data_IF_501326794751
#
_entry.id   IF_501326794751
#
_cell.length_a   1.000
_cell.length_b   1.000
_cell.length_c   1.000
_cell.angle_alpha   90.00
_cell.angle_beta   90.00
_cell.angle_gamma   90.00
#
_symmetry.space_group_name_H-M   'P 1'
#
loop_
_entity.id
_entity.type
_entity.pdbx_description
1 polymer ?
#
# COMPACT_ATOMS: atom_id res chain seq x y z
N UNK A 1 -29.61 -18.71 19.32
CA UNK A 1 -28.07 -18.65 18.59
C UNK A 1 -27.93 -19.12 17.14
N UNK A 2 -26.91 -18.58 16.89
CA UNK A 2 -26.71 -18.15 14.92
C UNK A 2 -25.31 -19.52 15.07
N UNK A 3 -25.56 -20.16 13.59
CA UNK A 3 -24.60 -21.17 13.38
C UNK A 3 -23.37 -20.77 13.17
N UNK A 4 -23.38 -19.68 12.43
CA UNK A 4 -22.09 -18.86 11.83
C UNK A 4 -22.13 -17.72 12.12
N UNK A 5 -20.69 -16.60 12.48
CA UNK A 5 -20.66 -15.03 12.37
C UNK A 5 -19.82 -14.86 10.96
N UNK A 6 -19.93 -13.59 10.51
CA UNK A 6 -19.09 -13.21 9.95
C UNK A 6 -18.52 -11.41 10.15
N UNK A 7 -17.37 -11.22 10.44
CA UNK A 7 -16.90 -9.51 10.28
C UNK A 7 -15.60 -9.38 9.52
N UNK A 8 -15.60 -8.27 8.63
CA UNK A 8 -14.86 -7.81 7.78
C UNK A 8 -14.55 -6.35 7.79
N UNK A 9 -13.12 -6.33 7.86
CA UNK A 9 -12.55 -5.22 8.15
C UNK A 9 -13.26 -4.29 9.74
N UNK A 10 -13.68 -4.50 10.76
CA UNK A 10 -14.63 -4.51 11.39
C UNK A 10 -14.27 -4.22 13.18
N UNK A 11 -13.19 -5.09 13.16
CA UNK A 11 -12.74 -5.63 14.48
C UNK A 11 -11.60 -4.73 14.97
N UNK A 12 -10.96 -4.37 14.16
CA UNK A 12 -9.70 -2.66 14.12
C UNK A 12 -10.38 -1.88 14.54
N UNK A 13 -11.79 -1.24 14.23
CA UNK A 13 -12.40 0.06 14.72
C UNK A 13 -12.75 -0.24 16.35
N UNK A 14 -13.04 -1.35 16.72
CA UNK A 14 -13.34 -1.48 18.36
C UNK A 14 -12.73 -1.37 19.48
N UNK A 15 -13.61 -0.38 20.27
CA UNK A 15 -12.10 0.05 21.23
C UNK A 15 -12.41 -0.91 22.30
N UNK A 16 -13.04 -2.15 22.47
CA UNK A 16 -13.13 -3.48 23.61
C UNK A 16 -13.92 -4.67 22.48
N UNK A 17 -12.44 -5.18 21.80
CA UNK A 17 -12.91 -6.23 20.90
C UNK A 17 -13.05 -7.49 21.88
N UNK A 18 -13.07 -7.72 23.14
CA UNK A 18 -12.90 -8.75 23.95
C UNK A 18 -14.65 -8.62 24.23
N UNK A 19 -15.19 -7.31 24.44
CA UNK A 19 -16.49 -7.42 24.27
C UNK A 19 -17.12 -7.67 23.45
N UNK A 20 -17.00 -7.31 22.26
CA UNK A 20 -17.53 -7.46 21.03
C UNK A 20 -17.75 -9.58 20.58
N UNK A 21 -16.28 -9.63 20.67
CA UNK A 21 -16.38 -11.28 20.67
C UNK A 21 -16.96 -12.02 22.37
N UNK A 22 -17.34 -11.73 23.03
CA UNK A 22 -18.42 -12.08 23.73
C UNK A 22 -19.44 -12.35 23.69
N UNK A 23 -19.93 -10.78 23.25
CA UNK A 23 -21.31 -11.18 22.77
C UNK A 23 -21.53 -11.76 21.49
N UNK A 24 -20.71 -12.09 20.84
CA UNK A 24 -20.58 -13.25 19.64
C UNK A 24 -20.52 -14.01 20.20
N UNK A 25 -20.12 -14.54 21.52
CA UNK A 25 -19.54 -16.07 21.53
C UNK A 25 -21.22 -16.47 22.40
N UNK A 26 -21.82 -15.74 23.30
CA UNK A 26 -22.85 -16.03 23.83
C UNK A 26 -23.91 -16.10 22.63
N UNK A 27 -24.30 -15.51 21.23
CA UNK A 27 -24.81 -15.73 20.57
C UNK A 27 -24.82 -16.64 19.19
N UNK A 28 -23.50 -17.50 19.54
CA UNK A 28 -22.89 -18.44 18.60
C UNK A 28 -23.49 -19.88 19.27
N UNK A 29 -24.25 -20.54 18.36
CA UNK A 29 -24.04 -22.42 18.93
C UNK A 29 -22.92 -22.91 19.24
N UNK A 30 -22.90 -23.98 19.85
CA UNK A 30 -21.99 -24.70 20.31
C UNK A 30 -21.28 -25.19 18.91
N UNK A 31 -20.28 -25.09 18.60
CA UNK A 31 -19.50 -25.44 17.59
C UNK A 31 -19.76 -24.72 16.36
N UNK A 32 -20.24 -23.38 16.61
CA UNK A 32 -20.52 -22.52 15.21
C UNK A 32 -19.03 -21.96 14.70
N UNK A 33 -19.11 -21.19 13.68
CA UNK A 33 -17.92 -21.21 13.21
C UNK A 33 -18.22 -19.53 12.95
N UNK A 34 -16.75 -18.63 13.08
CA UNK A 34 -16.73 -17.48 12.05
C UNK A 34 -15.75 -17.23 11.34
N UNK A 35 -16.01 -16.45 10.11
CA UNK A 35 -14.93 -15.64 9.44
C UNK A 35 -14.68 -14.15 9.62
N UNK A 36 -13.17 -13.97 10.06
CA UNK A 36 -12.95 -12.78 10.78
C UNK A 36 -11.56 -12.29 9.42
N UNK A 37 -11.72 -10.73 9.44
CA UNK A 37 -10.57 -10.11 8.35
C UNK A 37 -10.59 -8.69 9.11
N UNK A 38 -8.87 -8.59 9.35
CA UNK A 38 -8.59 -6.89 9.51
C UNK A 38 -7.38 -7.00 8.69
N UNK A 39 -6.86 -5.60 8.56
CA UNK A 39 -5.96 -5.15 8.26
C UNK A 39 -4.78 -5.80 8.93
N UNK A 40 -3.36 -6.20 8.12
CA UNK A 40 -2.43 -6.67 8.29
C UNK A 40 -1.31 -5.69 9.08
N UNK A 41 -0.52 -5.77 10.38
CA UNK A 41 0.12 -5.04 10.85
C UNK A 41 1.64 -5.36 10.41
N UNK A 42 1.96 -7.00 9.90
CA UNK A 42 2.77 -7.02 9.28
C UNK A 42 2.93 -6.86 8.08
N UNK A 43 2.02 -6.63 7.37
CA UNK A 43 2.35 -6.26 5.54
C UNK A 43 2.67 -4.60 5.78
N UNK A 44 2.04 -4.02 7.07
CA UNK A 44 2.10 -2.52 7.32
C UNK A 44 3.67 -1.76 7.73
N UNK A 45 4.28 -3.24 8.40
CA UNK A 45 5.71 -3.18 8.50
C UNK A 45 6.77 -3.69 7.76
N UNK A 46 6.15 -4.74 6.69
CA UNK A 46 7.38 -5.13 5.98
C UNK A 46 7.12 -3.55 4.66
N UNK A 47 6.41 -3.28 4.70
CA UNK A 47 6.49 -2.62 3.31
C UNK A 47 6.77 -0.98 3.50
N UNK A 48 6.87 -0.98 5.27
CA UNK A 48 6.42 0.99 5.92
C UNK A 48 5.74 1.70 5.64
N UNK A 49 4.48 1.43 5.04
CA UNK A 49 3.69 1.97 4.96
C UNK A 49 2.51 3.15 5.78
N UNK A 50 3.10 3.97 6.22
CA UNK A 50 2.80 5.01 7.34
C UNK A 50 1.23 5.42 6.97
N UNK A 51 1.02 5.64 5.84
CA UNK A 51 -0.33 6.30 5.72
C UNK A 51 -1.16 4.92 5.49
N UNK A 52 -1.39 4.06 5.95
CA UNK A 52 -2.14 3.01 6.00
C UNK A 52 -2.36 3.21 7.69
N UNK A 53 -1.96 3.85 8.53
CA UNK A 53 -2.34 4.01 9.80
C UNK A 53 -3.06 4.89 9.76
N UNK A 54 -4.36 5.09 10.06
CA UNK A 54 -5.60 5.67 9.99
C UNK A 54 -6.07 5.78 11.43
N UNK A 55 -6.66 6.83 11.39
CA UNK A 55 -7.37 7.11 13.43
C UNK A 55 -8.48 6.32 13.94
N UNK A 56 -9.08 5.65 12.35
CA UNK A 56 -10.51 5.07 13.17
C UNK A 56 -9.82 3.57 12.94
N UNK A 57 -8.78 3.16 13.03
CA UNK A 57 -8.56 2.28 13.65
C UNK A 57 -7.40 2.08 14.67
N UNK A 58 -8.27 1.46 15.45
CA UNK A 58 -7.85 1.39 17.22
C UNK A 58 -7.32 0.72 17.68
N UNK A 59 -7.13 -1.19 17.05
CA UNK A 59 -5.77 -1.92 16.70
C UNK A 59 -5.47 -2.31 15.57
N UNK A 60 -4.58 -2.41 15.55
CA UNK A 60 -3.65 -2.95 14.60
C UNK A 60 -3.13 -4.82 14.62
N UNK A 61 -3.22 -5.78 14.07
CA UNK A 61 -2.99 -6.85 14.44
C UNK A 61 -2.37 -7.72 13.72
N UNK A 62 -1.45 -8.55 13.93
CA UNK A 62 -0.78 -10.00 13.25
C UNK A 62 -1.32 -11.24 13.50
N UNK A 63 -1.06 -11.96 12.86
CA UNK A 63 -1.67 -13.26 12.75
C UNK A 63 -1.64 -14.02 14.65
N UNK A 64 -0.71 -13.58 14.91
CA UNK A 64 -0.14 -13.75 16.70
C UNK A 64 -1.30 -13.27 17.57
N UNK A 65 -1.30 -11.81 17.51
CA UNK A 65 -2.32 -11.31 18.51
C UNK A 65 -3.67 -11.32 18.43
N UNK A 66 -3.91 -11.67 17.11
CA UNK A 66 -5.04 -11.63 16.52
C UNK A 66 -5.89 -12.95 16.79
N UNK A 67 -5.04 -14.59 16.72
CA UNK A 67 -4.97 -15.77 17.39
C UNK A 67 -5.43 -15.15 18.96
N UNK A 68 -4.54 -14.88 19.52
CA UNK A 68 -4.41 -14.83 21.26
C UNK A 68 -5.70 -13.83 21.55
N UNK A 69 -5.98 -13.31 20.74
CA UNK A 69 -7.45 -12.68 20.89
C UNK A 69 -8.48 -13.20 20.84
N UNK A 70 -8.46 -14.20 19.96
CA UNK A 70 -9.68 -14.70 19.26
C UNK A 70 -9.61 -16.33 20.58
N UNK A 71 -8.31 -16.75 20.79
CA UNK A 71 -8.44 -17.73 21.91
C UNK A 71 -8.99 -17.42 23.14
N UNK A 72 -8.41 -16.13 23.53
CA UNK A 72 -8.83 -15.73 25.09
C UNK A 72 -10.40 -15.12 25.03
N UNK A 73 -11.15 -15.07 23.72
CA UNK A 73 -12.48 -15.23 23.98
C UNK A 73 -13.32 -16.50 23.39
N UNK A 74 -12.55 -17.58 23.77
CA UNK A 74 -13.49 -18.58 23.82
C UNK A 74 -13.23 -19.43 22.39
N UNK A 75 -12.62 -19.40 21.05
CA UNK A 75 -12.71 -19.35 20.40
C UNK A 75 -11.31 -19.95 19.72
N UNK A 76 -11.06 -20.73 18.89
CA UNK A 76 -10.55 -22.04 17.98
C UNK A 76 -10.20 -21.12 17.24
N UNK A 77 -8.77 -20.96 16.69
CA UNK A 77 -8.24 -20.51 15.00
C UNK A 77 -7.99 -22.27 14.63
N UNK A 78 -8.88 -22.24 13.25
CA UNK A 78 -8.94 -23.52 12.04
C UNK A 78 -7.79 -23.42 11.10
N UNK A 79 -8.23 -22.03 10.86
CA UNK A 79 -7.51 -21.63 9.27
C UNK A 79 -6.81 -20.15 9.33
N UNK A 80 -5.54 -19.45 8.59
CA UNK A 80 -5.40 -18.49 9.16
C UNK A 80 -4.20 -18.01 7.07
N UNK A 81 -4.95 -17.14 6.87
CA UNK A 81 -5.01 -16.51 5.22
C UNK A 81 -4.32 -15.15 5.27
N UNK A 82 -3.56 -15.07 4.64
CA UNK A 82 -3.19 -13.55 4.14
C UNK A 82 -4.31 -13.57 2.20
N UNK A 83 -5.23 -12.23 2.73
CA UNK A 83 -5.96 -12.31 1.61
C UNK A 83 -5.80 -10.80 1.18
N UNK A 84 -5.73 -10.83 0.15
CA UNK A 84 -5.61 -9.45 -1.25
C UNK A 84 -4.05 -8.54 -0.42
N UNK A 85 -3.36 -9.36 -0.18
CA UNK A 85 -1.54 -8.73 0.10
C UNK A 85 -1.29 -8.45 1.67
N UNK A 86 -2.83 -7.38 1.99
CA UNK A 86 -2.77 -6.11 3.06
C UNK A 86 -3.49 -7.23 4.25
N UNK A 87 -4.37 -7.99 3.93
CA UNK A 87 -5.90 -8.51 5.10
C UNK A 87 -5.33 -10.07 5.50
N UNK A 88 -5.67 -9.92 7.33
CA UNK A 88 -5.64 -11.13 7.85
C UNK A 88 -6.98 -11.86 7.81
N UNK A 89 -6.92 -13.04 6.87
CA UNK A 89 -8.62 -13.87 7.45
C UNK A 89 -8.08 -14.84 8.42
N UNK A 90 -9.11 -15.02 9.09
CA UNK A 90 -9.09 -16.31 10.14
C UNK A 90 -10.51 -16.54 10.32
N UNK A 91 -11.04 -18.70 10.07
CA UNK A 91 -11.65 -19.16 10.20
C UNK A 91 -11.39 -19.34 11.73
N UNK A 92 -12.53 -19.28 12.32
CA UNK A 92 -12.70 -19.58 14.04
C UNK A 92 -13.59 -20.79 14.61
N UNK A 93 -13.38 -21.18 15.31
CA UNK A 93 -14.74 -22.09 16.05
C UNK A 93 -14.88 -21.91 17.32
N UNK A 94 -16.27 -21.87 17.65
CA UNK A 94 -16.18 -21.72 19.30
C UNK A 94 -16.42 -23.16 20.04
N UNK A 95 -15.28 -22.74 21.30
CA UNK A 95 -14.68 -24.17 21.34
C UNK A 95 -15.25 -24.01 23.73
N UNK A 96 -14.98 -22.97 23.96
CA UNK A 96 -14.78 -23.29 25.26
C UNK A 96 -15.38 -21.98 25.57
N UNK A 97 -15.58 -21.49 27.12
CA UNK A 97 -15.89 -20.21 28.03
C UNK A 97 -14.85 -19.38 27.59
N UNK A 98 -14.85 -18.26 27.60
CA UNK A 98 -14.30 -16.71 27.20
C UNK A 98 -13.51 -16.92 28.71
N UNK A 99 -12.34 -16.99 28.84
CA UNK A 99 -11.43 -17.00 29.85
C UNK A 99 -11.24 -15.37 30.71
N UNK A 100 -12.48 -15.67 31.94
CA UNK A 100 -11.84 -13.84 32.57
C UNK A 100 -10.79 -13.71 32.74
N UNK A 101 -10.10 -12.74 32.65
CA UNK A 101 -8.93 -12.05 33.16
C UNK A 101 -7.64 -13.01 33.38
N UNK A 102 -7.42 -13.74 32.17
CA UNK A 102 -6.21 -14.57 31.79
C UNK A 102 -5.81 -13.45 31.04
N UNK A 103 -4.88 -12.50 31.54
CA UNK A 103 -3.53 -12.44 30.96
C UNK A 103 -3.07 -13.01 30.93
N UNK A 104 -2.78 -14.21 30.31
CA UNK A 104 -1.58 -15.18 30.07
C UNK A 104 -0.79 -13.72 29.99
N UNK A 105 0.49 -13.66 31.17
CA UNK A 105 1.52 -13.03 31.05
C UNK A 105 2.07 -13.56 29.90
N UNK A 106 2.20 -12.32 29.00
CA UNK A 106 2.90 -12.17 27.68
C UNK A 106 4.12 -12.29 27.96
N UNK A 107 4.94 -13.51 27.79
CA UNK A 107 6.01 -13.66 27.72
C UNK A 107 6.34 -12.44 26.10
N UNK A 108 7.05 -11.52 26.73
CA UNK A 108 7.37 -10.58 26.32
C UNK A 108 7.18 -10.44 24.64
N UNK A 109 5.62 -9.80 24.41
CA UNK A 109 5.56 -8.99 23.03
C UNK A 109 6.71 -7.96 22.95
N UNK A 110 7.74 -8.66 22.26
CA UNK A 110 8.76 -7.87 22.11
C UNK A 110 8.05 -6.78 20.94
N UNK A 111 8.50 -5.21 21.34
CA UNK A 111 7.19 -3.99 21.11
C UNK A 111 7.63 -3.98 19.23
N UNK A 112 6.74 -3.97 18.23
CA UNK A 112 6.99 -3.67 17.08
C UNK A 112 8.45 -2.90 16.66
N UNK A 113 9.18 -3.14 15.40
CA UNK A 113 10.22 -2.20 15.20
C UNK A 113 9.42 -1.31 14.30
N UNK A 114 9.19 0.01 14.56
CA UNK A 114 8.49 1.00 13.91
C UNK A 114 9.34 2.07 12.93
N UNK A 115 10.20 1.68 13.48
CA UNK A 115 11.80 2.76 12.73
C UNK A 115 11.22 2.99 10.91
N UNK A 116 11.43 1.81 10.85
CA UNK A 116 11.42 1.58 8.97
C UNK A 116 9.96 2.25 8.95
N UNK A 117 8.90 2.90 9.30
CA UNK A 117 7.44 3.59 9.40
C UNK A 117 7.97 5.17 9.18
N UNK A 118 8.84 5.29 10.52
CA UNK A 118 9.27 6.88 10.79
C UNK A 118 10.47 7.09 9.65
N UNK A 119 11.06 6.44 9.26
CA UNK A 119 11.95 6.60 8.02
C UNK A 119 11.64 6.79 6.55
N UNK A 120 10.57 5.81 6.24
CA UNK A 120 9.71 5.65 5.54
C UNK A 120 9.00 7.08 5.09
N UNK A 121 8.19 7.61 6.36
CA UNK A 121 7.64 8.65 6.78
C UNK A 121 8.26 10.20 5.87
N UNK A 122 9.61 10.21 6.64
CA UNK A 122 10.45 11.34 6.51
C UNK A 122 10.79 11.16 4.84
N UNK A 123 10.83 10.19 4.51
CA UNK A 123 11.67 10.21 3.39
C UNK A 123 10.66 10.59 2.09
N UNK A 124 9.10 10.39 2.40
CA UNK A 124 8.07 10.19 1.92
C UNK A 124 7.92 11.86 1.56
N UNK A 125 7.82 12.32 3.06
CA UNK A 125 7.60 13.60 3.10
C UNK A 125 8.81 15.02 2.21
N UNK A 126 10.04 14.55 2.12
CA UNK A 126 11.18 15.07 1.30
C UNK A 126 10.86 14.86 0.12
N UNK A 127 9.97 13.60 -0.40
CA UNK A 127 9.86 14.10 -2.13
C UNK A 127 8.38 14.89 -2.52
N UNK A 128 7.58 14.52 -1.39
CA UNK A 128 6.55 15.64 -1.82
C UNK A 128 6.94 16.95 -1.13
N UNK A 129 7.73 17.58 -0.79
CA UNK A 129 7.64 18.57 -0.73
C UNK A 129 9.13 19.33 -2.07
N UNK A 130 9.57 18.09 -2.33
CA UNK A 130 10.75 18.53 -3.52
C UNK A 130 9.20 18.52 -4.77
N UNK A 131 8.21 17.68 -4.81
CA UNK A 131 7.26 17.42 -5.95
C UNK A 131 6.80 19.16 -5.86
N UNK A 132 5.61 19.60 -4.89
CA UNK A 132 5.45 20.37 -4.27
C UNK A 132 6.17 21.74 -5.00
N UNK A 133 7.13 21.84 -4.49
CA UNK A 133 8.17 23.28 -4.48
C UNK A 133 8.64 23.29 -6.24
N UNK A 134 8.35 21.97 -7.11
CA UNK A 134 8.95 22.13 -8.14
C UNK A 134 7.69 22.42 -9.05
N UNK A 135 6.05 22.30 -8.82
CA UNK A 135 5.37 22.30 -9.47
C UNK A 135 4.65 24.09 -9.30
N UNK A 136 5.19 24.57 -7.96
CA UNK A 136 4.82 25.74 -7.64
C UNK A 136 5.61 26.79 -8.24
N UNK A 137 7.23 26.52 -8.54
CA UNK A 137 8.13 27.25 -9.45
C UNK A 137 7.86 27.23 -11.04
N UNK A 138 7.02 25.79 -11.08
CA UNK A 138 6.74 25.74 -12.47
C UNK A 138 5.54 26.45 -13.08
N UNK A 139 4.39 27.35 -11.80
CA UNK A 139 3.01 27.31 -12.11
C UNK A 139 1.93 26.34 -12.48
N UNK A 140 1.93 25.16 -12.09
CA UNK A 140 1.50 24.17 -12.33
C UNK A 140 0.60 23.45 -11.23
N UNK A 141 -0.45 23.33 -11.78
CA UNK A 141 -1.82 22.01 -11.05
C UNK A 141 -1.50 20.93 -10.67
N UNK A 142 -2.33 20.63 -9.59
CA UNK A 142 -1.86 19.14 -9.38
C UNK A 142 -3.29 18.42 -8.73
N UNK A 143 -3.38 17.53 -9.20
CA UNK A 143 -4.88 17.13 -8.59
C UNK A 143 -4.16 15.62 -7.96
N UNK A 144 -4.94 15.21 -6.85
CA UNK A 144 -4.73 13.27 -6.49
C UNK A 144 -6.02 12.99 -7.06
N UNK A 145 -5.70 11.69 -7.80
CA UNK A 145 -6.79 10.49 -7.80
C UNK A 145 -6.71 9.05 -7.15
N UNK A 146 -7.95 9.38 -6.15
CA UNK A 146 -8.24 8.49 -4.85
C UNK A 146 -8.14 9.29 -3.44
N UNK A 147 -9.54 9.38 -3.69
CA UNK A 147 -10.13 9.87 -2.11
C UNK A 147 -10.17 8.42 -1.02
N UNK A 148 -9.43 7.72 -1.04
CA UNK A 148 -9.40 6.83 0.11
C UNK A 148 -8.22 7.47 1.24
N UNK A 149 -8.60 6.30 2.22
CA UNK A 149 -8.22 6.72 3.41
C UNK A 149 -5.97 6.95 3.29
N UNK A 150 -5.66 6.26 2.21
CA UNK A 150 -4.48 6.77 1.97
C UNK A 150 -4.33 8.29 1.23
N UNK A 151 -4.46 8.55 0.47
CA UNK A 151 -4.46 10.09 -0.07
C UNK A 151 -5.05 10.95 0.96
N UNK A 152 -6.18 10.58 1.56
CA UNK A 152 -6.38 11.70 2.85
C UNK A 152 -5.23 11.56 3.75
N UNK A 153 -4.93 10.67 4.50
CA UNK A 153 -3.74 10.68 5.27
C UNK A 153 -2.39 11.35 4.21
N UNK A 154 -2.00 10.93 3.21
CA UNK A 154 -1.04 12.11 2.64
C UNK A 154 -1.16 13.32 2.43
N UNK A 155 -2.51 13.76 1.97
CA UNK A 155 -2.76 14.95 2.24
C UNK A 155 -2.70 15.71 3.33
N UNK A 156 -3.19 14.86 4.68
CA UNK A 156 -3.04 15.34 5.43
C UNK A 156 -1.79 15.86 6.68
N UNK A 157 -1.19 15.28 5.78
CA UNK A 157 0.24 14.55 6.76
C UNK A 157 1.73 15.38 6.45
N UNK A 158 1.14 16.12 4.78
CA UNK A 158 2.65 16.57 3.88
C UNK A 158 2.07 17.92 3.59
N UNK A 159 2.90 18.32 3.06
CA UNK A 159 2.64 19.77 1.92
C UNK A 159 1.77 19.88 0.75
N UNK A 160 1.24 18.61 0.49
CA UNK A 160 0.35 18.69 -0.75
C UNK A 160 -1.02 19.01 -0.20
N UNK A 161 -1.90 18.83 1.26
CA UNK A 161 -3.22 19.29 1.52
C UNK A 161 -3.54 21.00 1.09
N UNK A 162 -2.50 21.74 0.88
CA UNK A 162 -2.15 23.38 0.77
C UNK A 162 -2.28 23.72 -0.79
N UNK A 163 -1.72 22.44 -1.62
CA UNK A 163 -1.37 22.54 -3.09
C UNK A 163 -1.82 21.82 -4.11
N UNK A 164 -3.04 20.96 -3.48
CA UNK A 164 -3.74 19.93 -4.55
C UNK A 164 -5.56 20.96 -5.08
N UNK A 165 -5.96 20.88 -6.26
CA UNK A 165 -6.85 21.85 -6.36
C UNK A 165 -8.09 21.52 -6.09
N UNK A 166 -8.11 19.49 -6.43
CA UNK A 166 -9.15 18.65 -5.98
C UNK A 166 -8.52 17.14 -5.79
N UNK A 167 -9.50 16.51 -5.29
CA UNK A 167 -8.96 14.70 -5.34
C UNK A 167 -10.13 14.51 -6.65
N UNK A 168 -9.70 13.60 -6.94
CA UNK A 168 -10.76 12.69 -7.86
C UNK A 168 -11.10 11.25 -7.57
N UNK A 169 -12.25 10.96 -7.80
CA UNK A 169 -12.41 9.47 -7.49
C UNK A 169 -13.90 8.68 -8.27
N UNK A 170 -14.10 8.23 -8.93
CA UNK A 170 -15.02 7.67 -9.65
C UNK A 170 -16.35 6.46 -7.97
N UNK A 171 -16.45 7.21 -6.87
CA UNK A 171 -17.45 6.25 -6.28
C UNK A 171 -18.52 7.94 -6.16
N UNK A 172 -19.68 7.71 -6.66
CA UNK A 172 -20.61 9.10 -6.42
C UNK A 172 -20.87 9.44 -5.12
N UNK A 173 -20.62 8.53 -4.11
CA UNK A 173 -21.26 8.89 -2.76
C UNK A 173 -20.36 9.75 -2.20
N UNK A 174 -18.89 9.61 -2.29
CA UNK A 174 -17.75 10.97 -1.97
C UNK A 174 -17.87 12.32 -3.05
N UNK A 175 -18.39 12.01 -4.28
CA UNK A 175 -18.11 13.41 -4.89
C UNK A 175 -19.19 14.71 -4.03
N UNK A 176 -18.96 15.71 -4.46
CA UNK A 176 -19.54 17.23 -3.98
C UNK A 176 -19.04 17.19 -2.55
N UNK A 177 -18.06 16.27 -1.66
CA UNK A 177 -17.61 16.25 -0.23
C UNK A 177 -15.76 16.74 0.10
N UNK A 178 -15.76 16.84 1.17
CA UNK A 178 -14.16 17.18 0.98
C UNK A 178 -13.34 16.23 2.00
N UNK A 179 -12.35 16.32 1.34
CA UNK A 179 -11.65 15.51 2.23
C UNK A 179 -11.21 15.70 3.36
N UNK A 180 -11.17 14.56 4.76
CA UNK A 180 -11.19 14.85 5.97
C UNK A 180 -9.58 15.78 6.48
N UNK A 181 -9.44 16.26 7.35
CA UNK A 181 -8.29 17.31 7.39
C UNK A 181 -8.05 18.54 6.63
N UNK A 182 -7.47 17.93 5.53
CA UNK A 182 -6.91 19.35 4.53
C UNK A 182 -8.16 19.16 3.52
N UNK A 183 -9.40 19.58 3.67
CA UNK A 183 -10.40 19.93 2.88
C UNK A 183 -10.42 20.26 1.29
N UNK A 184 -9.70 19.44 0.80
CA UNK A 184 -9.38 19.21 -0.51
C UNK A 184 -10.88 18.77 -1.06
N UNK A 185 -11.61 19.51 -2.25
CA UNK A 185 -13.22 19.03 -2.62
C UNK A 185 -12.80 17.86 -3.35
N UNK A 186 -13.45 16.77 -3.10
CA UNK A 186 -13.08 15.33 -3.51
C UNK A 186 -14.48 15.35 -4.99
N UNK A 187 -13.91 15.41 -6.13
CA UNK A 187 -14.91 15.06 -7.20
C UNK A 187 -14.89 14.29 -7.96
N UNK A 188 -16.04 14.39 -9.65
CA UNK A 188 -15.65 13.49 -10.45
C UNK A 188 -14.46 13.55 -11.32
N UNK A 189 -14.25 12.56 -11.68
CA UNK A 189 -12.92 12.44 -12.79
C UNK A 189 -13.29 13.07 -13.98
N UNK A 190 -14.61 13.36 -14.79
CA UNK A 190 -14.87 14.12 -15.54
C UNK A 190 -14.78 15.45 -15.41
N UNK A 191 -14.31 16.03 -14.20
CA UNK A 191 -14.06 17.24 -13.52
C UNK A 191 -12.66 18.08 -14.04
N UNK A 192 -11.74 17.04 -14.16
CA UNK A 192 -10.85 17.30 -15.34
C UNK A 192 -10.98 17.83 -16.30
N UNK A 193 -12.16 17.50 -17.15
CA UNK A 193 -11.99 18.82 -18.27
C UNK A 193 -12.91 20.01 -18.56
N UNK A 194 -13.30 20.34 -16.92
CA UNK A 194 -13.48 21.75 -16.98
C UNK A 194 -12.96 22.32 -15.99
N UNK A 195 -11.93 21.85 -15.41
CA UNK A 195 -10.86 22.39 -14.61
C UNK A 195 -9.56 21.51 -14.52
N UNK A 196 -8.89 21.29 -16.01
CA UNK A 196 -7.75 20.69 -16.04
C UNK A 196 -6.25 20.84 -15.25
N UNK A 197 -5.50 19.93 -14.78
CA UNK A 197 -4.31 20.15 -13.83
C UNK A 197 -2.97 19.68 -14.96
N UNK A 198 -2.18 20.06 -14.59
CA UNK A 198 -0.91 19.59 -15.60
C UNK A 198 -0.30 18.24 -14.78
N UNK A 199 -0.37 18.07 -13.61
CA UNK A 199 -0.47 16.86 -12.91
C UNK A 199 -0.73 16.07 -12.16
N UNK A 200 -1.08 15.08 -12.43
CA UNK A 200 -1.98 13.89 -11.26
C UNK A 200 -1.29 12.90 -10.99
N UNK A 201 -1.19 12.92 -9.26
CA UNK A 201 -0.97 11.83 -8.47
C UNK A 201 -1.73 10.71 -8.13
N UNK A 202 -1.61 9.63 -8.68
CA UNK A 202 -2.31 8.50 -8.37
C UNK A 202 -1.97 8.15 -7.23
N UNK A 203 -3.43 7.52 -5.80
CA UNK A 203 -2.92 7.07 -4.83
C UNK A 203 -3.79 5.95 -4.64
N UNK A 204 -4.06 5.36 -6.02
CA UNK A 204 -4.80 3.57 -5.53
C UNK A 204 -3.97 2.76 -5.78
N UNK A 205 -3.46 1.65 -5.20
CA UNK A 205 -2.33 1.17 -5.78
C UNK A 205 -2.70 0.07 -6.53
N UNK A 206 -4.17 -0.92 -6.03
CA UNK A 206 -4.68 -1.43 -6.74
C UNK A 206 -5.11 -1.24 -8.53
N UNK A 207 -5.44 0.27 -8.85
CA UNK A 207 -5.90 0.70 -9.73
C UNK A 207 -5.20 1.52 -10.44
N UNK A 208 -3.56 1.53 -9.96
CA UNK A 208 -2.95 2.69 -10.83
C UNK A 208 -2.85 2.54 -12.50
N UNK A 209 -2.29 1.33 -13.29
CA UNK A 209 -2.22 1.36 -14.53
C UNK A 209 -3.49 1.60 -14.99
N UNK A 210 -4.86 1.11 -14.62
CA UNK A 210 -5.71 1.37 -14.88
C UNK A 210 -6.28 3.02 -15.04
N UNK A 211 -6.18 3.63 -14.10
CA UNK A 211 -6.20 5.11 -14.09
C UNK A 211 -4.97 5.94 -14.64
N UNK A 212 -3.94 5.62 -14.73
CA UNK A 212 -2.82 6.13 -15.84
C UNK A 212 -3.74 5.89 -17.15
N UNK A 213 -4.24 4.66 -17.60
CA UNK A 213 -4.53 4.18 -18.93
C UNK A 213 -5.62 5.68 -19.19
N UNK A 214 -6.77 5.72 -18.63
CA UNK A 214 -7.84 6.61 -18.42
C UNK A 214 -7.26 7.96 -18.50
N UNK A 215 -6.26 8.39 -17.88
CA UNK A 215 -5.82 9.94 -17.73
C UNK A 215 -4.74 10.22 -19.58
N UNK A 216 -3.91 9.03 -19.92
CA UNK A 216 -3.22 8.86 -20.91
C UNK A 216 -4.84 9.73 -22.30
N UNK A 217 -6.01 8.82 -22.31
CA UNK A 217 -6.60 8.37 -22.89
C UNK A 217 -7.49 10.04 -23.22
N UNK A 218 -8.48 10.21 -21.52
CA UNK A 218 -9.32 11.04 -21.91
C UNK A 218 -8.86 12.30 -21.06
N UNK A 219 -7.65 12.38 -20.53
CA UNK A 219 -7.44 13.92 -19.75
C UNK A 219 -5.81 13.85 -19.76
N UNK A 220 -5.44 14.22 -21.33
CA UNK A 220 -4.35 14.00 -21.90
C UNK A 220 -2.98 15.10 -21.69
N UNK A 221 -4.25 16.16 -21.95
CA UNK A 221 -3.40 17.72 -21.28
C UNK A 221 -3.78 18.56 -20.27
N UNK A 222 -2.92 19.30 -19.97
CA UNK A 222 -2.88 19.97 -19.00
C UNK A 222 -3.34 21.62 -18.97
N UNK A 223 -3.73 22.65 -18.53
CA UNK A 223 -3.97 24.01 -18.80
C UNK A 223 -2.47 24.63 -19.57
N UNK A 224 -1.44 24.33 -19.28
CA UNK A 224 0.04 24.61 -19.83
C UNK A 224 0.15 24.16 -21.54
N UNK A 225 -0.91 23.21 -22.01
CA UNK A 225 -1.08 22.89 -23.30
C UNK A 225 0.23 21.70 -23.07
N UNK A 226 0.76 21.09 -22.58
CA UNK A 226 1.74 19.92 -22.15
C UNK A 226 1.04 18.94 -21.84
N UNK A 227 1.34 17.70 -22.15
CA UNK A 227 0.72 16.11 -22.00
C UNK A 227 0.52 16.50 -20.04
N UNK A 228 -0.43 16.18 -19.86
CA UNK A 228 -0.87 15.68 -18.14
C UNK A 228 0.39 14.46 -17.72
N UNK A 229 1.32 15.00 -16.63
CA UNK A 229 2.16 14.61 -16.17
C UNK A 229 1.48 13.57 -14.60
N UNK A 230 1.75 12.25 -14.95
CA UNK A 230 0.99 10.94 -14.34
C UNK A 230 2.05 10.74 -13.14
N UNK A 231 1.78 10.99 -12.10
CA UNK A 231 2.54 10.53 -11.05
C UNK A 231 1.91 9.40 -10.17
N UNK A 232 2.45 8.54 -9.91
CA UNK A 232 1.99 7.27 -8.79
C UNK A 232 2.69 7.03 -7.45
N UNK A 233 1.89 7.17 -6.43
CA UNK A 233 2.45 6.58 -5.32
C UNK A 233 3.15 5.15 -5.12
N UNK A 234 4.12 4.87 -5.05
CA UNK A 234 4.40 3.74 -4.38
C UNK A 234 4.64 3.43 -2.99
N UNK A 235 4.83 2.44 -2.16
CA UNK A 235 5.18 1.95 -0.97
C UNK A 235 5.61 3.42 -0.36
N UNK A 236 7.26 3.63 -0.50
CA UNK A 236 7.97 4.70 0.04
C UNK A 236 8.45 5.49 -1.12
N UNK A 237 8.17 6.21 -2.27
CA UNK A 237 8.33 7.26 -3.29
C UNK A 237 7.28 7.77 -3.98
N UNK A 238 7.01 8.54 -4.89
CA UNK A 238 6.68 8.95 -5.86
C UNK A 238 7.58 8.75 -7.52
N UNK A 239 6.88 7.95 -8.45
CA UNK A 239 6.90 7.61 -8.93
C UNK A 239 6.70 8.80 -10.56
N UNK A 240 7.17 8.87 -11.90
CA UNK A 240 6.80 9.22 -12.73
C UNK A 240 6.47 8.56 -13.58
N UNK A 241 5.07 8.40 -14.45
CA UNK A 241 4.74 7.17 -15.38
C UNK A 241 4.01 8.30 -16.09
N UNK A 242 4.24 8.81 -16.38
CA UNK A 242 3.69 9.46 -17.19
C UNK A 242 4.02 9.33 -18.91
N UNK A 243 5.15 8.71 -19.48
CA UNK A 243 5.33 7.99 -20.49
C UNK A 243 5.56 6.05 -20.24
N UNK A 244 4.76 5.85 -21.37
CA UNK A 244 5.57 4.51 -20.73
C UNK A 244 6.22 3.64 -20.81
N UNK A 245 7.31 3.48 -20.11
CA UNK A 245 8.47 3.13 -20.46
C UNK A 245 8.01 1.48 -20.26
N UNK A 246 8.90 1.10 -20.88
CA UNK A 246 9.07 -0.35 -21.24
C UNK A 246 9.54 -0.81 -19.67
N UNK A 247 8.75 -1.72 -18.61
CA UNK A 247 9.10 -2.03 -17.49
C UNK A 247 9.89 -3.11 -17.64
N UNK A 248 10.78 -3.65 -17.30
CA UNK A 248 11.83 -4.74 -17.44
C UNK A 248 12.13 -5.30 -15.49
N UNK A 249 12.53 -6.48 -15.73
CA UNK A 249 12.48 -7.21 -14.65
C UNK A 249 13.33 -8.36 -14.35
N UNK A 250 14.36 -7.96 -13.88
CA UNK A 250 15.76 -9.23 -14.11
C UNK A 250 16.63 -9.53 -12.64
N UNK A 251 16.11 -10.74 -12.10
CA UNK A 251 17.12 -11.08 -11.57
C UNK A 251 18.20 -11.65 -11.69
N UNK A 252 19.33 -11.70 -10.57
CA UNK A 252 20.73 -11.80 -11.09
C UNK A 252 20.91 -10.83 -11.79
N UNK A 253 20.59 -9.42 -11.66
CA UNK A 253 21.02 -8.08 -12.07
C UNK A 253 22.27 -7.65 -11.76
N UNK A 254 23.04 -8.06 -10.34
CA UNK A 254 24.39 -7.90 -10.05
C UNK A 254 25.32 -8.98 -10.41
N UNK A 255 25.20 -10.13 -11.39
CA UNK A 255 25.61 -11.15 -12.29
C UNK A 255 26.04 -10.40 -13.40
N UNK A 256 27.10 -11.06 -14.25
CA UNK A 256 27.57 -10.27 -15.70
C UNK A 256 26.56 -10.13 -16.91
N UNK A 257 26.11 -11.22 -16.75
CA UNK A 257 25.00 -10.81 -17.79
C UNK A 257 23.54 -10.06 -17.57
N UNK A 258 23.21 -10.15 -16.36
CA UNK A 258 22.52 -9.22 -15.90
C UNK A 258 22.21 -7.84 -15.93
N UNK A 259 23.97 -7.35 -15.62
CA UNK A 259 24.32 -6.26 -15.66
C UNK A 259 24.36 -5.90 -17.26
N UNK A 260 24.99 -6.37 -17.53
CA UNK A 260 24.74 -6.00 -19.45
C UNK A 260 23.85 -5.69 -19.82
N UNK A 261 22.66 -7.06 -19.73
CA UNK A 261 21.42 -6.61 -20.19
C UNK A 261 20.28 -5.35 -19.52
N UNK A 262 20.76 -4.79 -18.46
CA UNK A 262 20.39 -3.97 -17.35
C UNK A 262 20.74 -2.34 -18.00
N UNK A 263 21.75 -2.66 -18.35
CA UNK A 263 22.80 -1.45 -19.16
C UNK A 263 22.34 -1.58 -20.46
N UNK A 264 21.67 -2.48 -21.15
CA UNK A 264 21.01 -2.05 -22.97
C UNK A 264 19.27 -1.46 -22.30
N UNK A 265 18.75 -2.16 -21.75
CA UNK A 265 17.33 -1.81 -21.41
C UNK A 265 17.21 -0.26 -21.08
N UNK A 266 18.28 0.39 -19.90
CA UNK A 266 18.62 1.31 -19.68
C UNK A 266 18.50 2.54 -20.38
N UNK A 267 19.55 1.99 -21.48
CA UNK A 267 19.94 2.69 -22.81
C UNK A 267 18.70 3.40 -23.67
N UNK A 268 18.03 2.07 -23.78
CA UNK A 268 16.52 1.77 -24.49
C UNK A 268 15.78 2.81 -23.85
N UNK A 269 16.16 3.61 -22.39
CA UNK A 269 15.06 4.54 -21.36
C UNK A 269 13.92 3.43 -20.71
N UNK A 270 14.11 2.24 -20.99
CA UNK A 270 13.33 1.09 -19.67
C UNK A 270 13.62 1.63 -18.80
N UNK A 271 12.24 1.24 -17.74
CA UNK A 271 12.31 1.23 -16.46
C UNK A 271 13.01 -0.01 -16.00
N UNK A 272 14.02 -0.23 -15.50
CA UNK A 272 14.99 -1.74 -15.15
C UNK A 272 14.52 -2.10 -13.41
N UNK A 273 13.89 -3.26 -13.27
CA UNK A 273 13.51 -3.67 -11.64
C UNK A 273 14.81 -4.52 -11.47
N UNK A 274 15.60 -4.46 -11.03
CA UNK A 274 17.08 -5.17 -10.39
C UNK A 274 16.42 -5.95 -9.32
N UNK A 275 16.76 -7.53 -9.20
CA UNK A 275 16.13 -7.92 -7.99
C UNK A 275 17.20 -8.52 -7.40
N UNK A 276 17.76 -7.94 -5.77
CA UNK A 276 19.17 -8.35 -5.47
C UNK A 276 18.63 -9.04 -4.20
N UNK A 277 19.48 -10.29 -4.18
CA UNK A 277 19.66 -10.54 -2.55
C UNK A 277 19.91 -9.20 -1.57
N UNK A 278 19.45 -8.74 -0.73
CA UNK A 278 19.88 -8.04 0.60
C UNK A 278 21.34 -7.66 1.07
N UNK A 279 22.04 -9.05 1.23
CA UNK A 279 22.81 -9.23 1.20
C UNK A 279 23.91 -9.26 0.16
N UNK A 280 24.02 -8.65 -0.94
CA UNK A 280 24.71 -8.84 -2.10
C UNK A 280 26.06 -8.00 -2.23
N UNK A 281 27.25 -8.68 -2.06
CA UNK A 281 28.38 -8.05 -2.17
C UNK A 281 28.57 -7.50 -3.50
N UNK A 282 27.87 -7.61 -4.18
CA UNK A 282 27.61 -6.98 -5.99
C UNK A 282 26.96 -5.94 -5.92
N UNK A 283 25.81 -5.21 -5.23
CA UNK A 283 24.74 -4.22 -4.89
C UNK A 283 25.72 -3.09 -5.62
N UNK A 284 26.81 -2.59 -5.22
CA UNK A 284 27.85 -1.53 -5.32
C UNK A 284 28.54 -1.81 -7.24
N UNK A 285 27.81 -3.37 -8.12
CA UNK A 285 28.28 -3.01 -9.09
C UNK A 285 27.25 -2.93 -10.37
N UNK A 286 25.89 -2.48 -9.78
CA UNK A 286 24.86 -2.05 -10.52
C UNK A 286 25.33 -0.88 -10.87
N UNK A 287 24.31 -0.30 -12.23
CA UNK A 287 24.78 1.01 -12.93
C UNK A 287 24.22 2.20 -11.80
N UNK A 288 24.81 3.51 -11.71
CA UNK A 288 23.66 4.21 -11.12
C UNK A 288 22.80 5.13 -11.57
N UNK A 289 21.61 4.77 -12.37
CA UNK A 289 20.17 5.24 -13.51
C UNK A 289 19.41 5.40 -12.55
N UNK A 290 18.71 6.83 -13.04
CA UNK A 290 17.54 6.98 -12.24
C UNK A 290 16.46 6.09 -12.54
N UNK A 291 16.47 5.03 -13.76
CA UNK A 291 15.49 4.04 -14.43
C UNK A 291 15.96 2.83 -13.68
N UNK A 292 16.80 2.62 -12.93
CA UNK A 292 17.25 1.58 -12.43
C UNK A 292 17.04 1.53 -10.63
N UNK A 293 16.26 0.40 -10.15
CA UNK A 293 15.34 0.24 -9.17
C UNK A 293 16.24 -0.82 -8.79
N UNK A 294 16.76 -0.84 -7.66
CA UNK A 294 17.13 -1.73 -6.97
C UNK A 294 15.89 -2.51 -6.33
N UNK A 295 15.60 -3.87 -6.15
CA UNK A 295 14.51 -4.46 -5.51
C UNK A 295 15.00 -5.53 -4.26
N UNK A 296 15.15 -5.36 -3.20
CA UNK A 296 15.66 -6.09 -1.96
C UNK A 296 14.55 -7.51 -2.22
N UNK A 297 15.17 -8.71 -2.62
CA UNK A 297 14.15 -9.90 -2.88
C UNK A 297 14.99 -10.97 -2.69
N UNK A 298 14.44 -11.91 -1.86
CA UNK A 298 15.24 -13.67 -1.66
C UNK A 298 14.17 -14.00 -3.24
N UNK A 299 14.32 -15.08 -3.57
CA UNK A 299 14.07 -15.92 -4.47
C UNK A 299 13.24 -16.66 -3.64
N UNK A 300 13.36 -17.18 -2.63
CA UNK A 300 12.22 -17.95 -1.70
C UNK A 300 11.10 -17.48 -1.47
N UNK A 301 11.17 -15.89 -1.35
CA UNK A 301 10.16 -15.42 -1.22
C UNK A 301 9.75 -14.44 -2.13
N UNK A 302 9.64 -14.35 -3.13
CA UNK A 302 9.38 -13.86 -4.54
C UNK A 302 8.23 -12.97 -4.72
N UNK A 303 6.79 -13.59 -3.88
CA UNK A 303 5.32 -12.97 -3.74
C UNK A 303 5.51 -11.47 -3.32
N UNK A 304 6.40 -11.29 -2.41
CA UNK A 304 6.93 -9.74 -1.95
C UNK A 304 7.29 -8.79 -3.10
N UNK A 305 8.22 -9.08 -4.11
CA UNK A 305 8.30 -8.37 -4.62
C UNK A 305 7.10 -7.71 -5.88
N UNK A 306 6.43 -8.53 -5.95
CA UNK A 306 4.89 -8.41 -6.92
C UNK A 306 4.83 -6.67 -6.65
N UNK A 307 4.75 -6.56 -5.49
CA UNK A 307 3.97 -5.39 -4.78
C UNK A 307 4.84 -4.24 -5.21
N UNK A 308 5.97 -4.19 -4.90
CA UNK A 308 7.21 -3.42 -5.38
C UNK A 308 7.58 -3.09 -6.89
N UNK A 309 7.10 -3.89 -7.61
CA UNK A 309 7.27 -3.97 -9.03
C UNK A 309 6.14 -3.63 -9.60
N UNK A 310 4.95 -3.85 -9.37
CA UNK A 310 3.46 -4.35 -10.32
C UNK A 310 3.45 -4.56 -12.08
N UNK A 311 2.94 -4.27 -12.36
CA UNK A 311 2.85 -5.03 -14.25
C UNK A 311 4.28 -4.84 -14.69
N UNK A 312 5.26 -5.72 -15.44
CA UNK A 312 6.15 -5.78 -15.98
C UNK A 312 6.20 -6.16 -17.08
N UNK A 313 6.76 -5.45 -18.78
CA UNK A 313 6.52 -5.73 -19.69
C UNK A 313 7.15 -7.01 -20.19
N UNK A 314 8.37 -7.20 -19.46
CA UNK A 314 9.57 -8.46 -19.27
C UNK A 314 10.30 -8.77 -17.93
N UNK A 315 10.30 -9.56 -18.18
CA UNK A 315 11.23 -10.47 -16.82
C UNK A 315 12.14 -11.57 -17.50
N UNK A 316 13.22 -11.17 -16.91
CA UNK A 316 14.57 -11.82 -17.61
C UNK A 316 14.88 -12.57 -15.96
N UNK A 317 14.89 -14.11 -15.81
CA UNK A 317 15.43 -14.67 -14.85
C UNK A 317 16.96 -15.42 -15.10
N UNK A 318 18.14 -14.42 -14.86
CA UNK A 318 19.53 -14.83 -14.63
C UNK A 318 19.84 -15.34 -13.21
N UNK A 319 19.21 -15.30 -12.36
CA UNK A 319 19.65 -15.73 -10.69
C UNK A 319 19.71 -17.44 -10.97
N UNK A 320 21.06 -17.54 -10.71
CA UNK A 320 21.06 -19.13 -10.80
C UNK A 320 21.27 -19.66 -9.30
N UNK A 321 20.58 -20.46 -8.69
CA UNK A 321 21.60 -21.19 -7.55
C UNK A 321 22.38 -22.35 -7.38
N UNK A 322 23.64 -22.30 -7.35
CA UNK A 322 24.78 -22.51 -7.36
C UNK A 322 24.94 -23.23 -5.78
#
# INVERSE_FOLDING_TARGET
PYDAFLSFNFLEHQPEPDRMLRCIWNNLAEGGLGLVTVPSLEYILEYNGYYELIRDHLAYYTFDTLRTLMEDNGFQVLEEEMVNRDTLSVIVKKVGMPVKGSRRVREKCCPADISGLLASRQFLDQEVNQLVDRLHKEGKKLAIWGASHQGFTLAATTRLGNKVEYMMDSAPFKQGRFAPASHIPIVAPDHFLEDPVDAVLIVAPGYTDEIAEIIRNKYSSGPSGNATQILTLRTSHIEDITRTQERVVITGATGFIGRNLASLYLEKGALVYALVRPDSPNLAKLARHKNLIPVPCDLEHVSGCVDKIGRADAFFHLAWGG
#
